data_IF_343965308458
#
_entry.id   IF_343965308458
#
_cell.length_a   1.000
_cell.length_b   1.000
_cell.length_c   1.000
_cell.angle_alpha   90.00
_cell.angle_beta   90.00
_cell.angle_gamma   90.00
#
_symmetry.space_group_name_H-M   'P 1'
#
loop_
_entity.id
_entity.type
_entity.pdbx_description
1 polymer ?
#
# COMPACT_ATOMS: atom_id res chain seq x y z
N UNK A 1 6.80 -16.74 25.51
CA UNK A 1 6.24 -17.62 26.85
C UNK A 1 4.99 -17.10 26.01
N UNK A 2 5.00 -18.17 25.72
CA UNK A 2 3.45 -19.13 25.63
C UNK A 2 2.17 -18.46 25.64
N UNK A 3 1.42 -18.02 24.55
CA UNK A 3 0.57 -17.90 24.02
C UNK A 3 -0.45 -18.87 24.03
N UNK A 4 -0.22 -20.38 24.68
CA UNK A 4 -1.21 -21.36 24.69
C UNK A 4 -1.91 -21.56 26.05
N UNK A 5 -1.78 -20.55 26.86
CA UNK A 5 -2.76 -20.64 27.72
C UNK A 5 -4.14 -19.87 27.99
N UNK A 6 -4.40 -19.17 27.39
CA UNK A 6 -5.27 -18.25 26.85
C UNK A 6 -6.50 -18.84 25.92
N UNK A 7 -6.62 -20.34 25.37
CA UNK A 7 -7.59 -21.12 24.87
C UNK A 7 -8.00 -22.01 25.55
N UNK A 8 -6.92 -22.27 26.46
CA UNK A 8 -7.35 -23.55 27.93
C UNK A 8 -8.22 -22.78 28.56
N UNK A 9 -8.54 -21.09 28.80
CA UNK A 9 -9.52 -20.57 29.51
C UNK A 9 -11.44 -20.62 28.94
N UNK A 10 -11.20 -21.54 27.48
CA UNK A 10 -12.37 -21.34 26.99
C UNK A 10 -13.28 -23.09 27.14
N UNK A 11 -12.08 -23.72 27.70
CA UNK A 11 -12.74 -25.27 28.00
C UNK A 11 -13.64 -25.42 28.57
N UNK A 12 -14.84 -25.75 27.96
CA UNK A 12 -16.26 -26.26 28.49
C UNK A 12 -15.69 -27.52 29.87
N UNK A 13 -16.29 -26.85 31.30
CA UNK A 13 -16.04 -27.78 32.60
C UNK A 13 -16.88 -28.79 31.90
N UNK A 14 -15.86 -29.93 32.15
CA UNK A 14 -15.76 -31.69 32.02
C UNK A 14 -16.74 -31.57 33.46
N UNK A 15 -18.27 -31.68 33.00
CA UNK A 15 -18.96 -32.35 34.39
C UNK A 15 -19.00 -33.19 34.45
N UNK A 16 -18.84 -34.14 35.66
CA UNK A 16 -18.86 -35.39 36.33
C UNK A 16 -19.91 -36.39 35.30
N UNK A 17 -19.83 -37.34 34.72
CA UNK A 17 -20.58 -38.50 34.69
C UNK A 17 -21.66 -38.97 35.42
N UNK A 18 -22.98 -38.34 36.38
CA UNK A 18 -23.87 -39.14 36.66
C UNK A 18 -24.44 -39.76 35.37
N UNK A 19 -24.59 -41.15 35.45
CA UNK A 19 -26.34 -41.41 34.96
C UNK A 19 -27.32 -41.30 35.47
N UNK A 20 -27.87 -39.98 34.57
CA UNK A 20 -29.49 -39.34 34.55
C UNK A 20 -30.03 -39.92 33.66
N UNK A 21 -30.46 -40.41 33.28
CA UNK A 21 -31.91 -40.43 32.27
C UNK A 21 -32.26 -39.34 31.81
N UNK A 22 -32.23 -38.17 31.54
CA UNK A 22 -32.82 -36.97 31.33
C UNK A 22 -33.81 -36.66 29.76
N UNK A 23 -35.02 -37.36 30.35
CA UNK A 23 -35.54 -36.70 28.91
C UNK A 23 -35.35 -34.82 28.40
N UNK A 24 -35.02 -35.02 27.48
CA UNK A 24 -35.05 -33.75 26.39
C UNK A 24 -36.32 -33.14 26.67
N UNK A 25 -36.19 -31.93 27.33
CA UNK A 25 -37.68 -31.22 26.95
C UNK A 25 -37.03 -29.96 26.19
N UNK A 26 -37.92 -29.52 25.67
CA UNK A 26 -37.94 -28.51 24.38
C UNK A 26 -36.79 -27.09 25.10
N UNK A 27 -36.94 -26.67 26.01
CA UNK A 27 -36.30 -25.79 26.75
C UNK A 27 -34.71 -26.48 27.17
N UNK A 28 -34.41 -27.27 26.55
CA UNK A 28 -32.92 -27.84 26.37
C UNK A 28 -32.32 -27.76 25.19
N UNK A 29 -33.25 -27.25 23.70
CA UNK A 29 -32.80 -26.90 23.00
C UNK A 29 -31.98 -25.58 22.82
N UNK A 30 -32.13 -24.48 23.41
CA UNK A 30 -31.99 -23.03 24.03
C UNK A 30 -30.47 -22.62 24.21
N UNK A 31 -30.18 -24.39 25.16
CA UNK A 31 -28.47 -24.35 26.00
C UNK A 31 -27.85 -24.98 25.03
N UNK A 32 -28.04 -25.35 23.40
CA UNK A 32 -26.69 -26.01 22.82
C UNK A 32 -26.05 -24.78 23.01
N UNK A 33 -25.25 -24.69 23.31
CA UNK A 33 -23.62 -23.80 23.50
C UNK A 33 -23.24 -23.51 22.18
N UNK A 34 -23.15 -22.46 21.72
CA UNK A 34 -22.97 -22.39 20.15
C UNK A 34 -21.43 -22.41 20.00
N UNK A 35 -21.26 -23.81 20.03
CA UNK A 35 -19.15 -23.72 19.85
C UNK A 35 -18.56 -22.80 19.27
N UNK A 36 -18.91 -21.99 18.00
CA UNK A 36 -18.30 -21.19 17.27
C UNK A 36 -18.26 -20.32 17.71
N UNK A 37 -19.30 -19.59 18.50
CA UNK A 37 -19.17 -18.43 19.22
C UNK A 37 -18.64 -18.52 20.36
N UNK A 38 -18.22 -19.93 21.13
CA UNK A 38 -17.25 -19.32 22.24
C UNK A 38 -15.90 -19.45 21.39
N UNK A 39 -15.64 -20.13 20.82
CA UNK A 39 -14.45 -19.82 20.35
C UNK A 39 -13.87 -18.42 19.40
N UNK A 40 -15.06 -18.09 18.82
CA UNK A 40 -14.95 -16.41 18.08
C UNK A 40 -13.67 -15.70 18.72
N UNK A 41 -13.58 -15.08 19.63
CA UNK A 41 -13.15 -14.19 20.59
C UNK A 41 -11.85 -14.91 20.70
N UNK A 42 -11.44 -15.82 21.00
CA UNK A 42 -9.94 -16.21 20.68
C UNK A 42 -9.58 -16.15 19.53
N UNK A 43 -10.24 -16.69 18.67
CA UNK A 43 -9.51 -16.70 17.47
C UNK A 43 -9.51 -15.16 16.42
N UNK A 44 -10.54 -14.94 17.37
CA UNK A 44 -10.58 -12.98 16.76
C UNK A 44 -9.39 -12.06 16.90
N UNK A 45 -8.88 -12.88 18.26
CA UNK A 45 -7.64 -12.31 19.13
C UNK A 45 -6.71 -12.70 18.52
N UNK A 46 -6.23 -13.69 18.24
CA UNK A 46 -5.33 -14.21 17.69
C UNK A 46 -5.06 -13.95 16.22
N UNK A 47 -5.60 -13.48 15.33
CA UNK A 47 -6.15 -12.91 14.17
C UNK A 47 -6.12 -11.51 13.94
N UNK A 48 -6.31 -10.85 14.80
CA UNK A 48 -6.08 -9.44 15.18
C UNK A 48 -3.93 -9.18 15.65
N UNK A 49 -4.05 -9.99 16.37
CA UNK A 49 -2.19 -9.53 17.38
C UNK A 49 -1.34 -10.29 16.60
N UNK A 50 -1.72 -11.35 15.26
CA UNK A 50 -0.67 -11.52 14.15
C UNK A 50 -1.07 -10.61 13.26
N UNK A 51 -2.30 -9.74 12.72
CA UNK A 51 -2.08 -8.88 11.78
C UNK A 51 -1.42 -8.13 11.92
N UNK A 52 -1.85 -7.01 13.67
CA UNK A 52 -0.48 -6.28 13.81
C UNK A 52 0.69 -6.33 14.07
N UNK A 53 1.23 -7.59 14.58
CA UNK A 53 2.73 -7.93 14.25
C UNK A 53 3.28 -7.62 13.34
N UNK A 54 2.53 -8.01 12.04
CA UNK A 54 3.12 -8.04 10.98
C UNK A 54 3.59 -6.53 10.29
N UNK A 55 4.55 -6.48 10.17
CA UNK A 55 5.45 -5.00 9.31
C UNK A 55 4.31 -4.71 8.04
N UNK A 56 4.47 -2.78 8.15
CA UNK A 56 3.28 -2.42 7.46
C UNK A 56 3.91 -1.59 6.65
N UNK A 57 4.30 -2.13 5.33
CA UNK A 57 5.53 -1.05 4.83
C UNK A 57 4.86 -0.07 3.98
N UNK A 58 3.23 -0.24 3.06
CA UNK A 58 2.76 0.22 1.97
C UNK A 58 2.12 1.89 2.85
N UNK A 59 1.51 1.62 4.14
CA UNK A 59 2.04 2.75 4.76
C UNK A 59 2.85 3.88 4.41
N UNK A 60 3.81 3.74 4.32
CA UNK A 60 5.35 4.21 4.63
C UNK A 60 4.97 5.37 3.27
N UNK A 61 4.76 4.72 2.26
CA UNK A 61 4.63 5.14 0.41
C UNK A 61 3.45 5.92 0.31
N UNK A 62 2.30 5.86 0.99
CA UNK A 62 0.76 6.39 0.55
C UNK A 62 0.33 7.28 1.33
N UNK A 63 -0.69 8.17 0.72
CA UNK A 63 -1.23 8.68 1.84
C UNK A 63 -2.11 8.20 1.97
N UNK A 64 -2.46 8.41 3.32
CA UNK A 64 -3.58 6.88 3.87
C UNK A 64 -4.37 7.99 4.50
N UNK A 65 -6.34 7.29 3.13
CA UNK A 65 -7.27 7.73 3.46
C UNK A 65 -8.39 6.46 3.95
N UNK A 66 -9.72 7.61 4.91
CA UNK A 66 -10.79 6.74 5.05
C UNK A 66 -11.79 6.99 4.00
N UNK A 67 -12.35 5.72 3.55
CA UNK A 67 -13.64 6.48 2.79
C UNK A 67 -14.89 5.73 3.42
N UNK A 68 -16.01 6.33 3.15
CA UNK A 68 -17.49 6.17 3.25
C UNK A 68 -18.28 5.99 2.32
N UNK A 69 -18.01 6.63 1.08
CA UNK A 69 -18.80 6.24 -0.06
C UNK A 69 -18.28 5.05 -1.19
N UNK A 70 -18.96 4.91 -1.78
CA UNK A 70 -19.40 3.55 -2.79
C UNK A 70 -17.63 3.94 -3.53
N UNK A 71 -17.20 4.75 -3.78
CA UNK A 71 -16.41 5.03 -4.91
C UNK A 71 -15.63 6.64 -4.47
N UNK A 72 -14.27 6.97 -4.67
CA UNK A 72 -13.98 8.24 -4.33
C UNK A 72 -13.48 9.23 -5.83
N UNK A 73 -13.96 9.93 -6.04
CA UNK A 73 -13.47 11.05 -7.04
C UNK A 73 -12.59 11.57 -6.75
N UNK A 74 -11.31 12.03 -7.49
CA UNK A 74 -10.56 13.06 -7.48
C UNK A 74 -10.12 13.72 -8.52
N UNK A 75 -10.35 14.72 -8.76
CA UNK A 75 -10.85 15.88 -9.61
C UNK A 75 -9.36 16.84 -9.75
N UNK A 76 -9.06 16.36 -11.42
CA UNK A 76 -7.97 17.58 -11.18
C UNK A 76 -8.12 19.08 -11.57
N UNK A 77 -7.26 19.92 -11.15
CA UNK A 77 -7.52 21.47 -11.70
C UNK A 77 -6.54 21.64 -12.17
N UNK A 78 -6.80 22.43 -13.30
CA UNK A 78 -5.43 23.59 -14.12
C UNK A 78 -4.83 24.37 -12.95
N UNK A 79 -3.48 24.65 -13.47
CA UNK A 79 -3.00 25.89 -13.00
C UNK A 79 -3.00 27.33 -13.10
N UNK A 80 -2.57 28.08 -12.27
CA UNK A 80 -2.82 29.83 -12.88
C UNK A 80 -1.65 29.74 -13.77
N UNK A 81 -1.37 30.59 -14.40
CA UNK A 81 -0.07 30.71 -14.86
C UNK A 81 0.41 32.10 -13.95
N UNK A 82 1.74 32.50 -14.88
CA UNK A 82 1.99 33.65 -14.45
C UNK A 82 1.21 34.97 -14.07
N UNK A 83 1.57 35.59 -13.20
CA UNK A 83 0.07 36.72 -12.74
C UNK A 83 1.01 37.98 -13.77
N UNK A 84 -0.25 38.94 -13.68
CA UNK A 84 0.05 39.69 -15.07
C UNK A 84 0.50 41.33 -14.15
N UNK A 85 1.15 41.85 -14.06
CA UNK A 85 1.95 43.17 -13.55
C UNK A 85 0.90 44.12 -14.16
N UNK A 86 0.49 44.85 -13.02
CA UNK A 86 -0.33 46.00 -13.08
C UNK A 86 0.43 46.97 -13.47
N UNK A 87 0.47 47.74 -14.19
CA UNK A 87 1.02 48.77 -15.44
C UNK A 87 0.50 50.12 -14.98
N UNK A 88 -1.05 50.28 -14.42
CA UNK A 88 -1.52 51.55 -14.52
C UNK A 88 -2.26 51.59 -13.61
N UNK A 89 -2.65 52.59 -12.80
CA UNK A 89 -3.56 52.82 -11.28
C UNK A 89 -5.22 52.32 -11.90
N UNK A 90 -5.51 52.00 -13.08
CA UNK A 90 -6.48 51.67 -13.59
C UNK A 90 -7.03 50.48 -14.29
N UNK A 91 -5.43 50.07 -14.42
CA UNK A 91 -5.58 48.72 -14.93
C UNK A 91 -7.00 47.46 -14.45
N UNK A 92 -7.23 47.00 -15.22
CA UNK A 92 -8.43 45.80 -14.84
C UNK A 92 -7.84 44.32 -13.87
N UNK A 93 -8.65 43.92 -13.28
CA UNK A 93 -7.64 42.73 -13.14
C UNK A 93 -8.15 41.35 -14.03
N UNK A 94 -7.07 40.92 -14.54
CA UNK A 94 -7.24 39.54 -15.00
C UNK A 94 -8.00 38.48 -14.66
N UNK A 95 -9.08 38.11 -14.94
CA UNK A 95 -9.90 37.09 -14.57
C UNK A 95 -9.43 35.38 -15.21
N UNK A 96 -8.95 34.52 -14.53
CA UNK A 96 -8.95 33.13 -15.26
C UNK A 96 -9.47 32.57 -14.79
N UNK A 97 -10.32 31.70 -15.37
CA UNK A 97 -11.04 30.69 -15.29
C UNK A 97 -10.17 28.86 -15.55
N UNK A 98 -9.81 28.45 -14.38
CA UNK A 98 -9.14 27.17 -13.90
C UNK A 98 -9.81 26.35 -15.12
N UNK A 99 -8.71 25.44 -16.14
CA UNK A 99 -9.29 24.66 -16.81
C UNK A 99 -9.51 23.67 -15.86
N UNK A 100 -10.38 22.65 -16.06
CA UNK A 100 -10.92 21.41 -15.82
C UNK A 100 -9.56 20.32 -15.80
N UNK A 101 -9.17 19.36 -15.29
CA UNK A 101 -8.06 18.80 -15.12
C UNK A 101 -8.70 17.09 -15.28
N UNK A 102 -7.85 16.20 -15.37
CA UNK A 102 -8.45 15.18 -15.65
C UNK A 102 -9.15 14.51 -14.27
N UNK A 103 -9.53 13.31 -14.29
CA UNK A 103 -11.13 13.09 -13.44
C UNK A 103 -10.54 11.61 -13.49
N UNK A 104 -10.43 11.23 -12.20
CA UNK A 104 -10.01 9.79 -11.93
C UNK A 104 -10.50 9.09 -10.34
N UNK A 105 -11.31 7.97 -10.71
CA UNK A 105 -12.60 7.48 -9.43
C UNK A 105 -11.72 5.93 -9.10
N UNK A 106 -11.80 6.06 -8.13
CA UNK A 106 -11.29 4.77 -7.12
C UNK A 106 -12.15 4.03 -6.90
N UNK A 107 -12.59 2.95 -7.52
CA UNK A 107 -13.51 1.92 -6.81
C UNK A 107 -13.18 1.13 -5.82
N UNK A 108 -13.89 0.78 -5.27
CA UNK A 108 -13.12 0.29 -3.60
C UNK A 108 -13.51 -1.61 -3.88
N UNK A 109 -12.45 -2.48 -4.02
CA UNK A 109 -12.59 -3.90 -4.30
C UNK A 109 -12.90 -4.01 -2.88
N UNK A 110 -13.33 -5.45 -2.92
CA UNK A 110 -13.53 -6.51 -1.90
C UNK A 110 -13.00 -7.62 -1.99
N UNK A 111 -12.26 -7.95 -0.70
CA UNK A 111 -11.25 -9.06 -0.52
C UNK A 111 -12.22 -9.70 0.49
N UNK A 112 -12.33 -11.24 0.54
CA UNK A 112 -12.59 -11.82 1.52
C UNK A 112 -12.43 -13.19 0.85
N UNK A 113 -11.39 -13.94 2.32
CA UNK A 113 -11.01 -15.33 2.50
C UNK A 113 -11.52 -15.73 4.16
N UNK A 114 -11.56 -16.95 4.08
CA UNK A 114 -12.25 -18.04 5.48
C UNK A 114 -11.64 -19.17 5.52
N UNK A 115 -11.77 -19.77 6.49
CA UNK A 115 -11.37 -20.79 6.83
C UNK A 115 -12.55 -21.70 8.09
N UNK A 116 -12.97 -23.06 7.73
CA UNK A 116 -13.68 -23.91 8.73
C UNK A 116 -13.34 -24.38 9.84
N UNK A 117 -13.92 -24.63 11.14
CA UNK A 117 -13.00 -25.57 12.43
C UNK A 117 -14.95 -26.58 12.10
N UNK A 118 -14.43 -27.80 12.41
CA UNK A 118 -15.74 -28.81 12.64
C UNK A 118 -15.52 -28.98 13.85
N UNK A 119 -16.46 -29.30 14.31
CA UNK A 119 -17.07 -30.38 15.70
C UNK A 119 -16.38 -31.28 16.32
N UNK A 120 -15.61 -31.87 15.59
CA UNK A 120 -14.77 -33.01 16.06
C UNK A 120 -13.55 -32.03 16.46
N UNK A 121 -12.91 -31.61 15.88
CA UNK A 121 -11.65 -30.61 15.97
C UNK A 121 -12.41 -30.34 17.30
N UNK A 122 -13.25 -29.54 17.65
CA UNK A 122 -13.09 -29.00 19.41
C UNK A 122 -13.04 -29.81 20.26
N UNK A 123 -14.02 -30.99 19.59
CA UNK A 123 -14.11 -31.93 20.54
C UNK A 123 -13.25 -32.93 20.69
N UNK A 124 -12.17 -33.19 20.14
CA UNK A 124 -10.60 -33.80 20.14
C UNK A 124 -9.96 -32.90 21.07
N UNK A 125 -10.24 -31.27 21.47
CA UNK A 125 -9.41 -30.75 21.55
C UNK A 125 -7.96 -30.17 21.26
N UNK A 126 -8.52 -29.87 19.86
CA UNK A 126 -7.25 -29.42 19.05
C UNK A 126 -6.89 -27.94 18.76
N UNK A 127 -7.22 -27.19 20.15
CA UNK A 127 -6.88 -26.08 20.15
C UNK A 127 -5.66 -25.11 19.48
N UNK A 128 -4.71 -26.04 19.57
CA UNK A 128 -3.11 -26.11 18.70
C UNK A 128 -3.33 -25.55 17.34
N UNK A 129 -4.07 -26.62 16.64
CA UNK A 129 -4.16 -26.66 15.49
C UNK A 129 -5.14 -25.70 14.97
N UNK A 130 -6.18 -25.19 15.74
CA UNK A 130 -7.29 -24.37 14.94
C UNK A 130 -6.79 -22.91 15.20
N UNK A 131 -5.64 -23.16 16.38
CA UNK A 131 -5.27 -21.06 16.63
C UNK A 131 -3.74 -21.26 15.14
N UNK A 132 -3.79 -22.27 13.95
CA UNK A 132 -3.13 -21.82 13.18
C UNK A 132 -3.84 -21.21 12.14
N UNK A 133 -5.04 -21.68 11.82
CA UNK A 133 -5.91 -20.96 11.04
C UNK A 133 -6.37 -19.50 10.76
N UNK A 134 -6.46 -18.58 11.95
CA UNK A 134 -6.70 -17.42 12.13
C UNK A 134 -5.09 -16.47 11.90
N UNK A 135 -3.97 -17.22 12.51
CA UNK A 135 -2.75 -16.69 12.02
C UNK A 135 -2.09 -16.90 10.48
N UNK A 136 -2.74 -17.92 9.81
CA UNK A 136 -2.53 -18.08 7.83
C UNK A 136 -3.34 -17.14 7.62
N UNK A 137 -4.61 -17.10 8.07
CA UNK A 137 -5.36 -15.76 7.82
C UNK A 137 -5.16 -14.46 7.78
N UNK A 138 -4.48 -13.97 8.70
CA UNK A 138 -4.05 -12.33 9.29
C UNK A 138 -2.86 -12.80 8.02
N UNK A 139 -1.61 -13.72 8.01
CA UNK A 139 -0.65 -13.59 7.18
C UNK A 139 -1.14 -13.09 5.58
N UNK A 140 -2.01 -14.11 5.40
CA UNK A 140 -2.48 -13.72 4.01
C UNK A 140 -3.28 -12.78 4.01
N UNK A 141 -4.19 -11.79 4.90
CA UNK A 141 -4.85 -10.54 4.53
C UNK A 141 -3.77 -9.66 4.60
N UNK A 142 -2.54 -9.99 5.34
CA UNK A 142 -1.46 -8.82 4.98
C UNK A 142 -0.47 -8.61 3.85
N UNK A 143 -0.32 -9.77 3.74
CA UNK A 143 0.45 -10.24 2.36
C UNK A 143 -0.29 -9.18 0.76
N UNK A 144 -1.38 -9.67 1.06
CA UNK A 144 -2.32 -9.29 -0.06
C UNK A 144 -2.54 -7.53 -0.41
N UNK A 145 -2.79 -6.78 0.72
CA UNK A 145 -2.48 -5.75 1.15
C UNK A 145 -1.07 -4.89 0.51
N UNK A 146 0.02 -5.62 1.28
CA UNK A 146 1.21 -5.40 0.83
C UNK A 146 1.34 -5.40 -0.85
N UNK A 147 0.76 -6.56 -1.40
CA UNK A 147 1.40 -7.09 -2.68
C UNK A 147 0.49 -5.88 -3.41
N UNK A 148 -0.84 -5.60 -3.43
CA UNK A 148 -1.32 -4.70 -4.39
C UNK A 148 -0.90 -3.21 -4.02
N UNK A 149 -0.73 -2.85 -2.80
CA UNK A 149 0.15 -1.97 -2.76
C UNK A 149 1.37 -1.33 -3.76
N UNK A 150 2.13 -2.20 -4.05
CA UNK A 150 3.19 -2.21 -5.10
C UNK A 150 2.69 -2.09 -6.43
N UNK A 151 1.62 -2.76 -6.58
CA UNK A 151 1.18 -2.97 -7.99
C UNK A 151 1.37 -1.67 -9.17
N UNK A 152 1.14 -0.98 -8.55
CA UNK A 152 1.08 0.40 -9.24
C UNK A 152 2.38 0.78 -9.80
N UNK A 153 3.12 0.49 -8.66
CA UNK A 153 4.70 1.33 -9.23
C UNK A 153 6.08 -0.19 -10.09
N UNK A 154 5.41 -1.73 -9.82
CA UNK A 154 5.49 -2.42 -10.58
C UNK A 154 5.58 -2.25 -11.96
N UNK A 155 4.14 -2.05 -12.14
CA UNK A 155 3.21 -1.69 -13.28
C UNK A 155 3.87 -0.24 -14.01
N UNK A 156 4.26 0.30 -13.35
CA UNK A 156 4.06 1.66 -13.80
C UNK A 156 5.18 2.46 -14.82
N UNK A 157 5.73 1.38 -15.68
CA UNK A 157 6.33 1.37 -16.69
C UNK A 157 5.66 0.88 -17.56
N UNK A 158 4.78 0.10 -17.68
CA UNK A 158 3.27 -0.35 -18.85
C UNK A 158 2.57 0.50 -19.11
N UNK A 159 2.70 1.37 -20.73
CA UNK A 159 1.52 1.61 -20.88
C UNK A 159 0.57 1.24 -21.72
N UNK A 160 1.05 0.16 -22.30
CA UNK A 160 0.25 -0.42 -22.52
C UNK A 160 -1.12 -1.07 -22.15
N UNK A 161 -0.87 -2.05 -20.78
CA UNK A 161 -1.41 -2.74 -19.85
C UNK A 161 -2.06 -1.60 -18.57
N UNK A 162 -1.34 -0.98 -18.18
CA UNK A 162 -1.71 -0.09 -16.97
C UNK A 162 -1.36 1.25 -17.27
N UNK A 163 -2.31 2.09 -18.49
CA UNK A 163 -2.05 3.60 -18.52
C UNK A 163 -2.70 4.08 -16.75
N UNK A 164 -2.18 5.60 -17.01
CA UNK A 164 -2.60 6.58 -15.34
C UNK A 164 -4.09 6.97 -16.28
N UNK A 165 -4.60 7.99 -15.37
CA UNK A 165 -5.15 8.62 -15.99
C UNK A 165 -5.47 10.08 -17.35
N UNK A 166 -3.93 10.21 -17.55
CA UNK A 166 -3.84 11.07 -18.64
C UNK A 166 -3.39 10.24 -20.08
N UNK A 167 -3.75 8.38 -20.09
CA UNK A 167 -3.43 7.64 -21.14
C UNK A 167 -1.78 7.02 -21.45
N UNK A 168 -1.34 6.96 -20.36
CA UNK A 168 0.41 7.33 -19.97
C UNK A 168 0.95 6.60 -18.70
N UNK A 169 2.10 6.09 -19.31
CA UNK A 169 2.66 4.84 -18.03
C UNK A 169 2.50 6.02 -17.16
N UNK A 170 2.72 5.36 -15.50
CA UNK A 170 2.57 5.94 -14.45
C UNK A 170 4.37 6.83 -14.39
N UNK A 171 5.24 6.06 -15.15
CA UNK A 171 6.52 6.81 -15.39
C UNK A 171 6.83 6.79 -16.76
N UNK A 172 6.68 7.85 -17.34
CA UNK A 172 6.76 8.45 -18.69
C UNK A 172 7.35 9.41 -18.85
N UNK A 173 7.91 10.10 -20.07
CA UNK A 173 8.87 11.69 -20.35
C UNK A 173 7.74 11.92 -21.43
N UNK A 174 6.41 11.33 -21.43
CA UNK A 174 5.36 11.73 -22.62
C UNK A 174 4.34 12.54 -22.34
N UNK A 175 4.25 12.36 -20.45
CA UNK A 175 2.79 13.28 -19.98
C UNK A 175 2.31 14.33 -20.24
N UNK A 176 0.98 14.36 -21.10
CA UNK A 176 0.25 15.71 -21.58
C UNK A 176 0.48 16.93 -20.58
N UNK A 177 0.40 18.18 -20.91
CA UNK A 177 0.37 19.31 -20.00
C UNK A 177 -1.18 19.87 -20.44
N UNK A 178 -2.24 19.92 -19.69
CA UNK A 178 -3.38 20.75 -20.49
C UNK A 178 -3.12 22.04 -21.07
N UNK A 179 -2.73 22.77 -20.38
CA UNK A 179 -2.34 24.22 -20.97
C UNK A 179 -1.44 24.62 -21.56
N UNK A 180 -0.27 23.16 -21.73
CA UNK A 180 1.14 23.66 -22.87
C UNK A 180 0.78 22.13 -23.55
N UNK A 181 0.11 22.37 -24.97
CA UNK A 181 0.13 21.15 -25.57
C UNK A 181 1.58 20.49 -26.11
N UNK A 182 2.41 21.51 -26.92
CA UNK A 182 3.77 21.21 -26.83
C UNK A 182 4.74 20.82 -26.08
N UNK A 183 4.39 20.78 -24.45
CA UNK A 183 5.29 20.49 -23.54
C UNK A 183 4.71 18.76 -22.85
N UNK A 184 5.83 18.79 -22.74
CA UNK A 184 5.72 17.38 -21.63
C UNK A 184 6.25 17.24 -20.51
N UNK A 185 5.85 16.37 -19.40
CA UNK A 185 5.97 15.71 -18.61
C UNK A 185 7.00 14.28 -18.39
N UNK A 186 7.91 14.96 -17.93
CA UNK A 186 8.95 13.93 -17.22
C UNK A 186 8.98 13.32 -16.17
N UNK A 187 8.78 11.99 -16.02
CA UNK A 187 9.27 11.37 -14.89
C UNK A 187 9.50 10.13 -14.42
N UNK A 188 10.22 9.91 -15.77
CA UNK A 188 10.56 8.39 -15.70
C UNK A 188 12.20 8.72 -15.49
N UNK A 189 13.11 8.23 -15.07
CA UNK A 189 14.77 7.92 -14.64
C UNK A 189 15.26 6.60 -15.90
N UNK A 190 16.24 7.11 -15.91
CA UNK A 190 17.25 5.36 -16.77
C UNK A 190 18.43 4.90 -16.17
N UNK A 191 18.49 3.80 -16.10
CA UNK A 191 19.82 3.29 -15.63
C UNK A 191 20.01 2.84 -14.02
N UNK A 192 20.62 2.20 -13.67
CA UNK A 192 20.89 1.72 -12.25
C UNK A 192 21.12 2.39 -11.61
N UNK A 193 20.60 2.17 -9.80
CA UNK A 193 20.81 2.95 -8.88
C UNK A 193 22.30 3.23 -8.44
N UNK A 194 22.85 4.66 -9.20
CA UNK A 194 23.87 5.40 -9.13
C UNK A 194 24.36 6.33 -8.12
N UNK A 195 24.96 7.02 -8.03
CA UNK A 195 25.21 8.51 -7.49
C UNK A 195 24.98 9.44 -8.68
N UNK A 196 25.45 9.04 -9.93
CA UNK A 196 25.01 9.86 -11.15
C UNK A 196 23.65 9.73 -11.28
N UNK A 197 23.14 8.51 -11.53
CA UNK A 197 21.70 8.37 -12.01
C UNK A 197 20.46 8.88 -11.09
N UNK A 198 21.30 8.79 -9.83
CA UNK A 198 20.59 9.69 -8.65
C UNK A 198 20.53 10.79 -8.51
N UNK A 199 21.73 11.34 -8.98
CA UNK A 199 21.16 13.28 -8.75
C UNK A 199 20.95 13.51 -10.32
N UNK A 200 20.75 12.69 -11.32
CA UNK A 200 20.07 13.64 -12.46
C UNK A 200 18.41 13.19 -11.80
N UNK A 201 17.92 12.28 -11.46
CA UNK A 201 16.50 12.04 -11.12
C UNK A 201 16.29 13.13 -9.79
N UNK A 202 16.98 13.22 -9.20
CA UNK A 202 16.49 14.51 -8.13
C UNK A 202 16.63 16.19 -8.87
N UNK A 203 17.48 16.20 -9.75
CA UNK A 203 17.58 17.25 -10.56
C UNK A 203 15.74 17.42 -11.47
N UNK A 204 15.86 16.00 -12.11
CA UNK A 204 14.62 15.65 -12.78
C UNK A 204 13.28 16.20 -12.24
N UNK A 205 13.64 15.91 -10.38
CA UNK A 205 12.39 15.98 -9.78
C UNK A 205 11.93 17.55 -9.83
N UNK A 206 13.07 18.22 -9.49
CA UNK A 206 12.84 19.63 -9.39
C UNK A 206 12.51 20.35 -10.76
N UNK A 207 12.42 19.83 -11.66
CA UNK A 207 12.28 20.62 -12.90
C UNK A 207 11.24 20.16 -13.58
N UNK A 208 10.46 19.43 -12.51
CA UNK A 208 8.55 19.13 -12.73
C UNK A 208 7.75 20.65 -13.04
N UNK A 209 7.39 20.33 -14.08
CA UNK A 209 6.19 21.79 -14.14
C UNK A 209 4.52 21.62 -13.86
N UNK A 210 3.82 22.43 -13.84
CA UNK A 210 2.31 22.49 -13.58
C UNK A 210 1.76 22.62 -14.83
N UNK A 211 0.46 22.16 -14.90
CA UNK A 211 -0.44 22.49 -16.11
C UNK A 211 -0.47 23.92 -16.62
N UNK A 212 0.31 24.88 -16.21
CA UNK A 212 0.77 25.89 -16.53
C UNK A 212 2.36 26.53 -17.04
N UNK A 213 2.71 25.53 -17.07
CA UNK A 213 4.04 25.05 -17.52
C UNK A 213 5.00 25.72 -16.04
N UNK A 214 5.10 26.16 -14.90
CA UNK A 214 5.45 26.55 -14.19
C UNK A 214 6.42 25.45 -13.41
N UNK A 215 7.14 26.04 -12.99
CA UNK A 215 8.06 25.30 -12.06
C UNK A 215 7.53 24.73 -10.35
N UNK A 216 6.97 23.47 -10.06
CA UNK A 216 6.32 22.92 -8.96
C UNK A 216 7.16 23.13 -7.42
N UNK A 217 8.47 22.73 -8.07
CA UNK A 217 9.76 22.42 -6.83
C UNK A 217 8.92 21.43 -6.18
N UNK A 218 9.40 20.67 -6.72
CA UNK A 218 9.04 19.05 -5.67
C UNK A 218 10.72 18.54 -4.98
N UNK A 219 10.53 17.92 -4.02
CA UNK A 219 11.82 17.58 -3.39
C UNK A 219 11.64 16.10 -2.85
N UNK A 220 12.74 15.67 -3.66
CA UNK A 220 12.37 13.65 -2.88
C UNK A 220 12.91 13.46 -1.85
N UNK A 221 12.15 13.32 -1.01
CA UNK A 221 12.64 13.02 0.47
C UNK A 221 12.21 11.58 1.03
N UNK A 222 11.76 10.05 0.27
CA UNK A 222 12.04 8.88 -0.18
C UNK A 222 13.16 8.51 -0.96
N UNK A 223 13.63 7.17 -1.26
CA UNK A 223 14.07 6.26 -2.06
C UNK A 223 13.55 5.06 -1.43
N UNK A 224 12.46 3.88 -2.64
CA UNK A 224 11.58 3.19 -2.43
C UNK A 224 12.64 2.65 -3.59
N UNK A 225 13.15 1.28 -2.75
CA UNK A 225 13.86 0.04 -3.47
C UNK A 225 13.33 -1.04 -3.17
N UNK A 226 13.48 -2.02 -3.75
CA UNK A 226 13.44 -3.85 -3.81
C UNK A 226 14.41 -4.00 -2.60
N UNK A 227 14.54 -4.89 -1.79
CA UNK A 227 15.67 -5.46 -1.20
C UNK A 227 16.76 -5.84 -1.65
N UNK A 228 16.63 -5.88 -3.00
CA UNK A 228 17.73 -6.39 -3.73
C UNK A 228 18.76 -5.09 -3.78
N UNK A 229 18.42 -3.85 -3.33
CA UNK A 229 19.20 -2.66 -3.80
C UNK A 229 19.50 -2.29 -2.81
N UNK A 230 18.80 -2.77 -1.67
CA UNK A 230 19.28 -1.97 0.25
C UNK A 230 20.69 -2.27 0.34
N UNK A 231 21.43 -2.79 0.18
CA UNK A 231 22.79 -2.79 0.46
C UNK A 231 23.67 -1.81 -0.45
N UNK A 232 23.33 -1.52 -1.75
CA UNK A 232 23.31 -0.06 -2.61
C UNK A 232 22.91 0.78 -2.12
N UNK A 233 21.60 0.98 -1.84
CA UNK A 233 21.02 2.66 -0.79
C UNK A 233 22.08 3.13 0.19
N UNK A 234 21.98 1.88 0.94
CA UNK A 234 22.85 1.99 2.37
C UNK A 234 24.21 2.70 2.01
N UNK A 235 25.13 1.75 0.94
CA UNK A 235 26.26 2.69 0.70
C UNK A 235 26.32 3.76 -0.06
N UNK A 236 25.08 3.84 -0.88
CA UNK A 236 25.01 5.35 -1.58
C UNK A 236 24.60 6.68 -0.90
N UNK A 237 23.77 6.55 0.43
CA UNK A 237 23.24 7.61 0.71
C UNK A 237 24.16 7.31 2.74
N UNK A 238 24.56 6.18 2.83
CA UNK A 238 25.05 6.51 4.41
C UNK A 238 26.93 6.48 4.24
N UNK A 239 27.14 6.90 2.94
CA UNK A 239 29.24 6.95 2.58
C UNK A 239 29.32 8.18 2.64
N UNK A 240 29.75 8.25 3.71
CA UNK A 240 30.57 10.13 3.85
C UNK A 240 31.92 10.83 2.41
N UNK A 241 31.95 9.31 1.84
CA UNK A 241 32.71 9.38 0.70
C UNK A 241 32.49 8.30 -0.74
N UNK A 242 32.56 9.17 -1.91
CA UNK A 242 32.20 8.40 -3.03
C UNK A 242 33.30 7.18 -3.11
N UNK A 243 32.19 6.11 -3.44
CA UNK A 243 32.92 4.84 -3.75
C UNK A 243 33.05 4.75 -5.12
N UNK A 244 34.77 4.09 -4.99
CA UNK A 244 35.52 4.13 -7.04
C UNK A 244 35.81 5.44 -7.40
N UNK A 245 36.25 6.61 -6.61
CA UNK A 245 36.81 7.51 -6.79
C UNK A 245 38.19 7.39 -5.93
N UNK A 246 39.49 7.77 -6.89
CA UNK A 246 40.94 7.71 -6.89
C UNK A 246 41.24 8.90 -5.70
N UNK A 247 40.66 10.28 -5.68
CA UNK A 247 40.62 11.03 -4.92
C UNK A 247 40.21 11.26 -3.49
N UNK A 248 39.19 10.46 -2.79
CA UNK A 248 38.02 9.99 -1.54
C UNK A 248 37.29 11.73 -1.68
N UNK A 249 36.21 11.37 -3.22
CA UNK A 249 35.18 12.78 -2.89
C UNK A 249 34.41 12.65 -2.11
N UNK A 250 34.09 13.59 -1.23
CA UNK A 250 32.62 13.44 -0.19
C UNK A 250 31.44 13.53 -0.18
N UNK A 251 30.46 13.03 -0.58
CA UNK A 251 29.50 12.46 -0.64
C UNK A 251 28.65 13.39 -0.28
N UNK A 252 29.11 14.69 -0.08
CA UNK A 252 28.30 16.03 0.67
C UNK A 252 27.07 16.30 -0.38
N UNK A 253 26.92 16.24 -1.28
CA UNK A 253 25.49 16.09 -1.72
C UNK A 253 24.05 15.53 -1.61
N UNK A 254 24.76 14.11 -1.69
CA UNK A 254 23.14 13.03 -1.29
C UNK A 254 23.27 12.99 0.29
N UNK A 255 24.06 13.32 1.13
CA UNK A 255 23.79 13.51 2.64
C UNK A 255 23.14 14.58 3.04
N UNK A 256 23.18 15.74 1.55
CA UNK A 256 22.17 16.66 2.13
C UNK A 256 20.94 16.87 1.93
N UNK A 257 20.55 15.77 1.01
CA UNK A 257 19.08 15.76 0.78
C UNK A 257 18.66 14.62 1.79
N UNK A 258 19.13 13.79 2.73
CA UNK A 258 18.45 13.31 3.73
C UNK A 258 17.32 12.49 3.13
N UNK A 259 17.52 11.42 2.30
CA UNK A 259 16.75 10.46 1.91
C UNK A 259 16.64 9.57 2.73
N UNK A 260 15.27 9.17 2.81
CA UNK A 260 14.64 8.09 3.73
C UNK A 260 14.21 7.11 3.16
N UNK A 261 15.03 5.95 3.48
CA UNK A 261 15.19 4.46 2.10
C UNK A 261 13.82 3.75 3.08
N UNK A 262 13.04 3.44 2.36
CA UNK A 262 12.04 2.59 2.25
C UNK A 262 11.88 1.13 1.42
N UNK A 263 12.48 0.25 2.04
CA UNK A 263 12.44 -0.97 1.33
C UNK A 263 11.29 -1.57 1.66
N UNK A 264 10.67 -2.42 -0.06
CA UNK A 264 9.31 -2.90 0.32
C UNK A 264 9.63 -3.69 -0.71
N UNK A 265 9.17 -5.17 0.31
CA UNK A 265 9.71 -6.55 0.12
C UNK A 265 9.07 -7.21 -0.78
N UNK A 266 8.02 -6.97 -1.69
CA UNK A 266 6.95 -7.13 -2.63
C UNK A 266 7.38 -6.54 -3.76
N UNK A 267 8.38 -5.43 -3.90
CA UNK A 267 8.71 -4.93 -5.27
C UNK A 267 9.58 -5.51 -5.62
N UNK A 268 10.07 -6.35 -4.86
CA UNK A 268 11.37 -7.59 -6.04
C UNK A 268 10.89 -8.41 -6.98
N UNK A 269 12.09 -9.37 -7.73
CA UNK A 269 11.24 -10.47 -8.35
C UNK A 269 10.71 -11.61 -7.76
N UNK A 270 11.24 -11.90 -6.86
CA UNK A 270 10.72 -12.96 -6.09
C UNK A 270 8.80 -12.80 -5.82
N UNK A 271 8.29 -11.10 -5.92
CA UNK A 271 6.51 -10.89 -5.74
C UNK A 271 6.29 -10.92 -7.24
N UNK A 272 7.24 -10.82 -7.97
CA UNK A 272 6.43 -10.28 -9.40
C UNK A 272 7.02 -9.09 -10.43
N UNK A 273 7.91 -8.48 -8.86
CA UNK A 273 8.23 -7.27 -9.44
C UNK A 273 9.85 -7.39 -10.13
N UNK A 274 10.81 -6.02 -9.53
CA UNK A 274 11.90 -6.29 -10.45
C UNK A 274 13.02 -6.14 -9.21
N UNK A 275 14.38 -6.42 -9.45
CA UNK A 275 15.79 -5.96 -8.37
C UNK A 275 15.89 -5.12 -8.88
N UNK A 276 16.06 -4.71 -10.02
CA UNK A 276 16.38 -3.26 -10.45
C UNK A 276 15.97 -1.88 -10.10
N UNK A 277 14.40 -2.10 -10.26
CA UNK A 277 13.45 -1.23 -10.39
C UNK A 277 13.94 0.01 -8.98
N UNK A 278 13.98 1.32 -8.70
CA UNK A 278 13.82 1.85 -7.64
C UNK A 278 13.26 3.66 -8.06
N UNK A 279 12.88 4.18 -7.22
CA UNK A 279 11.43 4.95 -7.23
C UNK A 279 12.33 6.14 -6.05
N UNK A 280 12.10 7.43 -6.68
CA UNK A 280 12.24 8.63 -6.04
C UNK A 280 10.48 9.26 -5.66
N UNK A 281 10.42 9.28 -4.33
CA UNK A 281 9.22 10.41 -3.84
C UNK A 281 9.40 11.28 -2.94
N UNK A 282 8.17 12.37 -3.05
CA UNK A 282 8.21 13.74 -2.32
C UNK A 282 7.12 13.07 -1.81
N UNK A 283 7.19 12.64 -0.21
CA UNK A 283 6.88 12.44 1.31
C UNK A 283 5.03 13.11 1.20
N UNK A 284 5.56 14.97 0.81
CA UNK A 284 4.75 15.86 1.40
C UNK A 284 3.48 16.28 -0.04
N UNK A 285 4.37 15.89 -1.05
CA UNK A 285 3.29 16.38 -2.47
C UNK A 285 3.23 15.37 -3.41
N UNK A 286 3.15 14.16 -2.89
CA UNK A 286 2.87 12.82 -4.02
C UNK A 286 1.61 12.93 -3.83
N UNK A 287 0.84 12.18 -4.94
CA UNK A 287 -1.05 12.30 -5.19
C UNK A 287 -0.93 10.16 -5.11
N UNK A 288 -0.17 8.86 -4.48
CA UNK A 288 -0.12 8.26 -4.17
C UNK A 288 -0.67 7.96 -3.45
N UNK A 289 -2.01 7.33 -3.48
CA UNK A 289 -3.49 7.21 -2.36
C UNK A 289 -3.90 5.90 -2.59
N UNK A 290 -4.00 5.66 -1.04
CA UNK A 290 -4.47 4.09 -0.36
C UNK A 290 -5.89 4.54 0.49
N UNK A 291 -7.24 3.82 0.34
CA UNK A 291 -8.69 4.52 0.66
C UNK A 291 -8.54 3.25 0.90
N UNK A 292 -9.33 3.14 2.68
CA UNK A 292 -9.73 2.39 3.46
C UNK A 292 -11.20 2.22 3.58
N UNK A 293 -11.91 1.57 2.83
CA UNK A 293 -13.59 1.36 2.81
C UNK A 293 -14.18 0.53 3.90
N UNK A 294 -13.11 -0.40 4.09
CA UNK A 294 -13.51 -1.40 5.57
C UNK A 294 -11.92 -2.09 5.72
N UNK A 295 -11.72 -1.69 6.77
CA UNK A 295 -10.51 -2.20 7.59
C UNK A 295 -10.85 -3.76 7.99
N UNK A 296 -9.86 -4.65 7.58
CA UNK A 296 -9.67 -5.74 7.89
C UNK A 296 -10.68 -6.42 9.03
N UNK A 297 -12.07 -7.38 9.14
CA UNK A 297 -12.82 -7.75 9.39
C UNK A 297 -12.58 -9.26 9.68
N UNK A 298 -13.36 -9.53 11.06
CA UNK A 298 -13.25 -11.02 11.54
C UNK A 298 -14.13 -11.35 11.83
N UNK A 299 -15.18 -12.23 11.33
CA UNK A 299 -16.29 -12.66 11.66
C UNK A 299 -16.89 -14.22 11.49
N UNK A 300 -17.58 -14.60 12.31
CA UNK A 300 -17.83 -16.00 12.48
C UNK A 300 -19.27 -16.24 12.42
N UNK A 301 -19.55 -17.48 11.37
CA UNK A 301 -21.14 -17.76 11.04
C UNK A 301 -20.91 -19.51 10.66
N UNK A 302 -22.09 -19.82 11.68
CA UNK A 302 -22.37 -21.41 11.80
C UNK A 302 -22.95 -21.91 10.86
N UNK A 303 -22.81 -23.32 10.20
CA UNK A 303 -24.00 -23.91 9.83
C UNK A 303 -24.32 -24.64 10.12
N UNK A 304 -25.93 -24.64 10.69
CA UNK A 304 -26.57 -25.47 11.61
C UNK A 304 -26.78 -27.20 10.69
N UNK A 305 -26.52 -27.39 9.56
CA UNK A 305 -26.75 -29.03 9.01
C UNK A 305 -25.87 -29.44 8.73
N UNK A 306 -24.52 -29.01 9.08
CA UNK A 306 -23.15 -29.56 9.04
C UNK A 306 -22.04 -29.56 10.29
N UNK A 307 -22.68 -29.14 11.39
CA UNK A 307 -21.63 -29.03 12.98
C UNK A 307 -20.77 -28.50 12.14
N UNK A 308 -20.78 -27.60 11.37
CA UNK A 308 -19.26 -26.20 11.06
C UNK A 308 -19.60 -25.53 11.35
N UNK A 309 -18.05 -24.74 12.11
CA UNK A 309 -18.24 -23.35 12.19
C UNK A 309 -17.47 -22.32 10.77
N UNK A 310 -17.76 -21.64 10.54
CA UNK A 310 -17.02 -20.79 8.98
C UNK A 310 -16.94 -19.68 10.05
N UNK A 311 -15.59 -19.36 9.71
CA UNK A 311 -14.54 -18.00 9.84
C UNK A 311 -14.28 -17.48 8.63
N UNK A 312 -14.53 -15.91 8.31
CA UNK A 312 -14.15 -15.12 7.54
C UNK A 312 -13.34 -14.17 7.75
N UNK A 313 -12.28 -13.55 7.43
CA UNK A 313 -11.94 -11.96 7.13
C UNK A 313 -12.31 -11.46 5.80
N UNK A 314 -12.92 -9.99 5.86
CA UNK A 314 -13.19 -9.08 5.01
C UNK A 314 -12.35 -8.12 5.13
N UNK A 315 -12.14 -7.52 3.79
CA UNK A 315 -11.58 -5.89 4.02
C UNK A 315 -12.28 -5.38 2.66
N UNK A 316 -12.01 -3.91 2.53
CA UNK A 316 -12.59 -3.44 1.32
C UNK A 316 -12.01 -1.90 1.30
N UNK A 317 -10.84 -2.16 0.27
CA UNK A 317 -9.95 -0.93 -0.49
C UNK A 317 -9.78 -0.32 -1.34
N UNK A 318 -9.49 0.58 -2.26
CA UNK A 318 -8.70 1.01 -3.25
C UNK A 318 -7.04 1.80 -3.13
N UNK A 319 -6.95 1.88 -3.84
CA UNK A 319 -5.51 2.64 -4.03
C UNK A 319 -5.15 2.92 -5.76
N UNK A 320 -4.44 3.70 -5.60
CA UNK A 320 -3.90 4.21 -7.36
C UNK A 320 -3.11 5.41 -7.05
N UNK A 321 -3.10 6.43 -7.91
CA UNK A 321 -2.26 7.69 -8.19
C UNK A 321 -2.99 8.44 -8.83
N UNK A 322 -3.48 9.60 -8.59
CA UNK A 322 -4.11 10.51 -8.80
C UNK A 322 -3.16 12.00 -9.47
N UNK A 323 -1.98 11.81 -9.48
CA UNK A 323 -0.91 12.42 -10.33
C UNK A 323 0.46 12.14 -10.38
N UNK A 324 1.00 12.02 -11.77
CA UNK A 324 2.41 11.29 -11.51
C UNK A 324 3.50 11.90 -11.01
N UNK A 325 3.20 13.44 -10.96
CA UNK A 325 4.06 14.38 -10.04
C UNK A 325 3.97 14.16 -8.56
N UNK A 326 5.43 14.32 -8.28
CA UNK A 326 6.16 14.17 -7.05
C UNK A 326 6.28 12.96 -6.74
N UNK A 327 6.70 11.98 -8.01
CA UNK A 327 7.10 10.36 -8.46
C UNK A 327 8.09 10.97 -9.34
N UNK A 328 9.33 9.56 -9.46
CA UNK A 328 10.32 9.24 -10.48
C UNK A 328 10.26 7.79 -10.28
N UNK A 329 10.42 7.22 -11.21
CA UNK A 329 10.69 6.09 -11.20
C UNK A 329 11.95 5.57 -12.38
N UNK A 330 12.88 4.65 -11.95
CA UNK A 330 13.91 3.80 -13.43
C UNK A 330 13.41 2.77 -12.97
N UNK A 331 13.74 1.56 -14.25
CA UNK A 331 13.34 0.44 -14.44
C UNK A 331 14.93 -0.36 -13.87
N UNK A 332 15.82 1.03 -13.87
CA UNK A 332 17.54 0.04 -13.78
C UNK A 332 18.15 -0.76 -14.59
N UNK A 333 17.26 -0.89 -15.94
CA UNK A 333 18.28 -0.79 -16.98
C UNK A 333 18.95 0.96 -18.01
N UNK A 334 19.92 0.83 -18.22
CA UNK A 334 20.30 1.80 -19.61
C UNK A 334 19.38 1.35 -20.59
N UNK A 335 18.97 2.66 -21.15
CA UNK A 335 18.22 2.53 -22.04
C UNK A 335 19.25 2.73 -23.34
N UNK A 336 18.87 1.21 -24.46
CA UNK A 336 19.64 1.04 -25.43
C UNK A 336 20.43 0.29 -25.29
N UNK A 337 20.18 -1.16 -24.15
CA UNK A 337 20.95 -2.38 -24.22
C UNK A 337 19.79 -3.51 -24.66
#
# INVERSE_FOLDING_TARGET
>A
MNTLIDLQMFAIPVQPTTTNTHHYTATDRDNVVNFGKLLEPGLRKIFFETYDELPEQYSRIYNMNTSKKAREHDWGMGAFGDWTKRSGQFDEVAYKTLSPGLDRTYIHEAFTQGFMITREMADDEQYGQMAKFPKALARSGRAKVEKDAVTPLINGFDKAGHPIFDGEALFSDAHPILDHPTAKGKNLATGPLTDENLKKALQKMRETIDEAGNLVQFHATRLIIPPALEDTAIRLLGSDRISGTQLNDTNKFLNKYGLEIVVMDYLGSAAGGSDTHWFLQDASRHELNFFWRKRPEFKQMEEFDNFVSKYRGYMRYSYGVSDWRGLIGSTGVVAGG
#
